data_IF_166581018343
#
_entry.id   IF_166581018343
#
_cell.length_a   1.000
_cell.length_b   1.000
_cell.length_c   1.000
_cell.angle_alpha   90.00
_cell.angle_beta   90.00
_cell.angle_gamma   90.00
#
_symmetry.space_group_name_H-M   'P 1'
#
loop_
_entity.id
_entity.type
_entity.pdbx_description
1 polymer ?
#
# COMPACT_ATOMS: atom_id res chain seq x y z
N UNK A 1 -9.72 22.06 8.21
CA UNK A 1 -10.64 23.10 8.22
C UNK A 1 -11.18 22.94 6.71
N UNK A 2 -12.23 23.09 6.15
CA UNK A 2 -13.31 23.38 5.18
C UNK A 2 -12.58 24.34 4.29
N UNK A 3 -12.80 24.31 2.85
CA UNK A 3 -12.27 25.35 1.63
C UNK A 3 -13.34 26.50 2.24
N UNK A 4 -13.03 28.03 1.98
CA UNK A 4 -13.78 28.77 2.23
C UNK A 4 -14.78 28.98 1.17
N UNK A 5 -15.95 29.19 1.52
CA UNK A 5 -17.04 29.88 0.20
C UNK A 5 -16.38 29.91 -0.87
N UNK A 6 -15.74 31.19 -0.65
CA UNK A 6 -15.62 31.93 -1.59
C UNK A 6 -13.72 32.29 -1.40
N UNK A 7 -12.49 31.81 -1.88
CA UNK A 7 -11.54 31.83 -1.69
C UNK A 7 -10.78 32.78 -2.47
N UNK A 8 -10.03 33.69 -1.85
CA UNK A 8 -9.70 35.03 -1.99
C UNK A 8 -8.44 34.84 -2.90
N UNK A 9 -7.74 33.75 -3.16
CA UNK A 9 -6.21 33.19 -3.63
C UNK A 9 -6.97 31.54 -3.73
N UNK A 10 -6.02 30.77 -4.66
CA UNK A 10 -5.58 29.76 -4.80
C UNK A 10 -4.77 29.31 -5.34
N UNK A 11 -3.78 27.89 -4.78
CA UNK A 11 -2.88 27.41 -5.30
C UNK A 11 -3.49 26.00 -5.98
N UNK A 12 -3.45 25.82 -7.18
CA UNK A 12 -3.25 24.80 -7.99
C UNK A 12 -1.68 24.14 -8.20
N UNK A 13 -2.19 22.89 -7.38
CA UNK A 13 -0.51 22.15 -7.29
C UNK A 13 -1.23 20.81 -8.18
N UNK A 14 -0.33 20.78 -9.53
CA UNK A 14 0.12 19.87 -10.30
C UNK A 14 0.70 18.44 -9.78
N UNK A 15 0.77 17.93 -9.17
CA UNK A 15 1.64 17.12 -8.00
C UNK A 15 2.66 16.03 -8.64
N UNK A 16 4.25 16.52 -8.82
CA UNK A 16 5.04 15.11 -9.38
C UNK A 16 5.81 14.20 -8.10
N UNK A 17 6.31 13.68 -8.38
CA UNK A 17 7.30 12.83 -8.01
C UNK A 17 8.66 14.01 -7.48
N UNK A 18 9.23 14.55 -8.04
CA UNK A 18 10.84 15.30 -7.98
C UNK A 18 9.93 17.13 -7.80
N UNK A 19 8.95 17.38 -8.87
CA UNK A 19 8.81 18.64 -8.70
C UNK A 19 6.99 18.31 -8.72
N UNK A 20 6.56 19.48 -8.19
CA UNK A 20 5.10 19.95 -8.55
C UNK A 20 4.86 21.60 -9.54
N UNK A 21 3.90 20.98 -10.04
CA UNK A 21 3.75 22.87 -10.42
C UNK A 21 2.93 23.71 -9.72
N UNK A 22 3.35 24.90 -9.43
CA UNK A 22 2.35 25.21 -8.57
C UNK A 22 1.73 26.74 -9.67
N UNK A 23 0.21 26.75 -9.60
CA UNK A 23 0.18 27.89 -10.27
C UNK A 23 -1.15 29.05 -9.20
N UNK A 24 -0.66 30.05 -9.04
CA UNK A 24 -1.59 31.13 -8.22
C UNK A 24 -2.14 31.53 -8.65
N UNK A 25 -3.58 31.95 -8.05
CA UNK A 25 -5.13 32.52 -8.74
C UNK A 25 -5.34 33.28 -8.21
N UNK A 26 -5.76 34.76 -8.19
CA UNK A 26 -6.69 35.22 -7.49
C UNK A 26 -8.00 35.45 -7.86
N UNK A 27 -8.88 35.92 -6.81
CA UNK A 27 -10.10 36.11 -7.30
C UNK A 27 -10.38 37.21 -8.66
N UNK A 28 -9.23 38.36 -8.75
CA UNK A 28 -9.38 38.96 -9.74
C UNK A 28 -9.01 38.47 -10.98
N UNK A 29 -8.59 37.36 -11.19
CA UNK A 29 -7.93 36.93 -12.38
C UNK A 29 -6.57 36.85 -12.44
N UNK A 30 -5.54 37.62 -11.51
CA UNK A 30 -4.26 37.76 -11.66
C UNK A 30 -3.70 36.38 -11.21
N UNK A 31 -2.62 36.51 -11.74
CA UNK A 31 -1.64 35.17 -11.96
C UNK A 31 -0.37 35.76 -11.06
N UNK A 32 -0.48 36.06 -10.36
CA UNK A 32 0.96 36.43 -9.42
C UNK A 32 2.10 35.37 -9.19
N UNK A 33 1.90 33.91 -9.93
CA UNK A 33 2.93 32.97 -10.00
C UNK A 33 2.81 32.09 -10.76
N UNK A 34 3.19 30.97 -11.02
CA UNK A 34 3.63 30.11 -11.75
C UNK A 34 4.72 29.18 -12.20
N UNK A 35 5.20 27.77 -11.97
CA UNK A 35 6.21 27.70 -12.18
C UNK A 35 6.23 26.56 -11.16
N UNK A 36 7.74 25.54 -11.38
CA UNK A 36 7.89 23.97 -10.96
C UNK A 36 8.63 24.31 -9.41
N UNK A 37 7.71 23.94 -8.60
CA UNK A 37 8.84 23.70 -7.19
C UNK A 37 8.79 22.43 -7.17
N UNK A 38 9.93 22.42 -6.20
CA UNK A 38 11.09 21.26 -6.18
C UNK A 38 9.94 20.66 -4.90
N UNK A 39 9.43 19.03 -4.87
CA UNK A 39 9.12 18.47 -3.86
C UNK A 39 9.83 17.88 -2.61
N UNK A 40 10.35 18.97 -2.12
CA UNK A 40 10.51 18.96 -1.03
C UNK A 40 10.20 20.45 0.12
N UNK A 41 10.14 19.71 1.78
CA UNK A 41 9.38 20.97 2.56
C UNK A 41 9.84 22.55 2.04
N UNK A 42 11.17 22.55 2.34
CA UNK A 42 11.50 24.27 2.56
C UNK A 42 11.03 24.69 1.13
N UNK A 43 11.00 24.26 0.00
CA UNK A 43 10.01 24.93 -1.39
C UNK A 43 9.24 25.15 -1.04
N UNK A 44 8.12 24.17 -0.51
CA UNK A 44 6.54 24.03 -0.69
C UNK A 44 6.16 25.27 0.43
N UNK A 45 7.25 25.41 1.58
CA UNK A 45 6.75 25.87 2.63
C UNK A 45 7.12 27.57 2.17
N UNK A 46 8.26 27.69 1.57
CA UNK A 46 8.36 28.92 0.89
C UNK A 46 7.35 29.45 -0.04
N UNK A 47 6.69 28.62 -0.63
CA UNK A 47 5.39 28.83 -1.33
C UNK A 47 4.00 29.57 -0.79
N UNK A 48 4.17 28.69 0.67
CA UNK A 48 2.69 28.81 1.21
C UNK A 48 2.90 30.27 2.42
N UNK A 49 4.20 30.13 2.28
CA UNK A 49 4.38 31.72 3.17
C UNK A 49 4.50 32.81 2.11
N UNK A 50 4.64 32.98 1.01
CA UNK A 50 4.40 33.80 0.30
C UNK A 50 2.77 34.16 0.01
N UNK A 51 1.83 32.82 0.24
CA UNK A 51 0.46 32.98 0.27
C UNK A 51 -0.62 32.72 1.21
N UNK A 52 -0.45 33.30 2.23
CA UNK A 52 -0.99 32.50 3.59
C UNK A 52 -2.11 33.07 3.22
N UNK A 53 -3.19 32.02 3.90
CA UNK A 53 -4.55 31.61 4.10
C UNK A 53 -5.15 30.86 2.27
N UNK A 54 -4.33 31.32 1.18
CA UNK A 54 -4.61 31.10 0.37
C UNK A 54 -5.43 28.99 0.64
N UNK A 55 -6.24 28.99 -0.69
CA UNK A 55 -6.91 27.63 -0.97
C UNK A 55 -6.05 26.78 -1.68
N UNK A 56 -5.20 26.08 -1.33
CA UNK A 56 -4.20 24.11 -1.81
C UNK A 56 -5.39 23.48 -2.71
N UNK A 57 -5.18 22.95 -3.77
CA UNK A 57 -5.71 22.74 -4.26
C UNK A 57 -4.81 21.41 -4.78
N UNK A 58 -5.30 20.11 -4.87
CA UNK A 58 -4.32 19.32 -5.39
C UNK A 58 -5.18 18.10 -6.25
N UNK A 59 -4.69 17.31 -7.49
CA UNK A 59 -5.11 16.53 -8.36
C UNK A 59 -5.08 15.31 -7.40
N UNK A 60 -3.91 14.77 -6.48
CA UNK A 60 -4.04 13.60 -5.40
C UNK A 60 -3.80 13.77 -4.06
N UNK A 61 -4.39 12.97 -3.84
CA UNK A 61 -4.36 13.29 -2.23
C UNK A 61 -3.12 12.37 -1.18
N UNK A 62 -2.95 11.26 -1.66
CA UNK A 62 -1.82 10.16 -1.75
C UNK A 62 -0.58 10.12 -2.22
N UNK A 63 -0.07 9.35 -1.98
CA UNK A 63 1.79 9.51 -2.06
C UNK A 63 2.46 10.69 -2.56
N UNK A 64 3.05 10.89 -3.93
CA UNK A 64 3.35 12.36 -4.42
C UNK A 64 2.38 13.33 -3.92
N UNK A 65 1.10 13.73 -3.65
CA UNK A 65 0.13 14.71 -2.87
C UNK A 65 0.57 15.22 -1.49
N UNK A 66 1.15 14.24 -0.83
CA UNK A 66 1.16 14.28 0.58
C UNK A 66 1.56 15.22 0.81
N UNK A 67 2.98 15.47 0.53
CA UNK A 67 3.79 16.16 1.06
C UNK A 67 3.27 17.42 1.21
N UNK A 68 3.12 17.96 -0.05
CA UNK A 68 1.68 19.25 -0.14
C UNK A 68 0.79 19.61 0.78
N UNK A 69 0.32 18.66 0.95
CA UNK A 69 -0.77 18.75 2.15
C UNK A 69 -0.92 18.75 3.52
N UNK A 70 0.46 18.02 3.36
CA UNK A 70 0.72 17.52 4.60
C UNK A 70 1.49 19.18 5.40
N UNK A 71 1.97 19.65 4.65
CA UNK A 71 2.58 21.27 4.66
C UNK A 71 1.94 22.25 4.55
N UNK A 72 0.50 22.45 3.93
CA UNK A 72 -0.79 22.93 4.11
C UNK A 72 -1.14 23.16 5.32
N UNK A 73 -1.22 21.75 5.67
CA UNK A 73 -1.77 21.20 7.14
C UNK A 73 -1.08 21.79 8.29
N UNK A 74 0.24 21.93 8.30
CA UNK A 74 0.87 22.52 9.27
C UNK A 74 1.00 23.78 9.11
N UNK A 75 1.13 25.16 7.88
CA UNK A 75 0.68 26.61 7.79
C UNK A 75 -0.01 26.62 7.70
N UNK A 76 -1.66 25.85 8.63
CA UNK A 76 -2.80 26.35 8.98
C UNK A 76 -3.74 26.55 7.39
N UNK A 77 -3.90 26.24 6.15
CA UNK A 77 -4.11 26.83 5.12
C UNK A 77 -5.13 25.49 4.84
N UNK A 78 -6.21 26.42 4.04
CA UNK A 78 -7.43 25.32 3.62
C UNK A 78 -6.92 24.47 2.27
N UNK A 79 -7.37 23.16 2.56
CA UNK A 79 -7.10 22.48 1.34
C UNK A 79 -8.01 21.32 0.81
N UNK A 80 -8.37 21.18 -0.61
CA UNK A 80 -9.38 21.13 -1.24
C UNK A 80 -8.70 19.75 -2.28
N UNK A 81 -9.45 18.75 -2.84
CA UNK A 81 -9.05 17.92 -3.42
C UNK A 81 -9.83 18.41 -4.99
N UNK A 82 -9.09 18.04 -6.05
CA UNK A 82 -10.44 18.14 -7.58
C UNK A 82 -10.00 16.69 -8.05
N UNK A 83 -10.73 16.01 -8.13
CA UNK A 83 -10.60 14.27 -8.43
C UNK A 83 -10.31 14.51 -9.99
N UNK A 84 -9.11 13.44 -10.36
CA UNK A 84 -8.33 13.42 -11.69
C UNK A 84 -9.35 13.49 -12.82
N UNK A 85 -10.55 12.86 -12.73
CA UNK A 85 -11.55 13.05 -13.59
C UNK A 85 -12.14 14.67 -13.81
N UNK A 86 -12.41 14.98 -13.09
CA UNK A 86 -12.64 16.66 -13.06
C UNK A 86 -11.80 17.26 -13.31
N UNK A 87 -10.68 17.04 -12.99
CA UNK A 87 -9.65 18.12 -13.28
C UNK A 87 -9.21 17.84 -14.70
N UNK A 88 -9.30 16.67 -15.09
CA UNK A 88 -9.06 16.69 -16.60
C UNK A 88 -10.36 17.16 -17.59
N UNK A 89 -11.63 17.11 -17.00
CA UNK A 89 -12.84 17.77 -17.73
C UNK A 89 -12.34 19.68 -17.38
N UNK A 90 -11.62 20.20 -16.46
CA UNK A 90 -11.67 20.81 -16.77
C UNK A 90 -10.34 22.37 -17.21
N UNK A 91 -9.26 21.02 -17.38
CA UNK A 91 -8.25 21.30 -18.79
C UNK A 91 -8.73 21.80 -19.72
N UNK A 92 -9.70 20.53 -19.91
CA UNK A 92 -10.07 20.87 -21.56
C UNK A 92 -10.84 21.88 -21.49
N UNK A 93 -11.07 22.70 -21.15
CA UNK A 93 -12.31 23.93 -20.79
C UNK A 93 -11.27 25.17 -21.49
N UNK A 94 -9.65 24.54 -21.84
CA UNK A 94 -8.57 26.00 -21.62
C UNK A 94 -8.00 25.74 -22.43
N UNK A 95 -7.87 26.70 -23.70
CA UNK A 95 -7.58 26.06 -25.60
C UNK A 95 -6.29 25.73 -25.50
N UNK A 96 -5.99 25.15 -26.29
CA UNK A 96 -4.85 23.92 -26.68
C UNK A 96 -4.88 22.53 -26.49
N UNK A 97 -4.19 22.23 -27.32
CA UNK A 97 -4.28 20.71 -27.17
C UNK A 97 -3.04 19.18 -26.87
N UNK A 98 -2.03 20.71 -25.85
CA UNK A 98 -1.17 19.82 -25.44
C UNK A 98 -1.14 19.89 -24.23
N UNK A 99 -1.04 18.34 -23.37
CA UNK A 99 -0.87 18.46 -22.02
C UNK A 99 0.35 18.99 -21.24
N UNK A 100 0.05 20.09 -20.45
CA UNK A 100 1.26 20.48 -19.13
C UNK A 100 1.04 21.01 -18.29
N UNK A 101 1.28 20.48 -17.00
CA UNK A 101 2.19 20.96 -15.70
C UNK A 101 1.46 22.34 -15.43
N UNK A 102 1.68 22.98 -16.08
CA UNK A 102 1.17 24.44 -15.87
C UNK A 102 -0.66 24.64 -16.16
N UNK A 103 -0.56 24.03 -17.37
CA UNK A 103 -2.31 23.84 -17.85
C UNK A 103 -2.93 23.63 -16.65
N UNK A 104 -2.64 22.02 -16.61
CA UNK A 104 -3.28 21.21 -15.12
C UNK A 104 -3.42 21.53 -14.29
N UNK A 105 -2.46 22.61 -13.50
CA UNK A 105 -2.08 23.15 -12.30
C UNK A 105 -3.39 25.28 -12.71
N UNK A 106 -3.05 25.09 -13.81
CA UNK A 106 -4.18 26.62 -13.79
C UNK A 106 -5.60 25.92 -13.71
N UNK A 107 -6.08 25.08 -14.52
CA UNK A 107 -7.24 24.74 -14.34
C UNK A 107 -7.71 24.18 -13.07
N UNK A 108 -7.07 23.56 -12.35
CA UNK A 108 -7.05 23.21 -10.74
C UNK A 108 -7.53 24.73 -10.32
N UNK A 109 -6.87 25.12 -10.09
CA UNK A 109 -6.86 26.87 -9.47
C UNK A 109 -8.09 27.90 -10.16
N UNK A 110 -8.20 27.44 -10.95
CA UNK A 110 -9.69 28.42 -11.98
C UNK A 110 -10.82 27.32 -11.60
N UNK A 111 -10.93 26.21 -11.54
CA UNK A 111 -12.27 25.34 -11.37
C UNK A 111 -12.46 25.54 -9.62
N UNK A 112 -11.31 25.91 -8.61
CA UNK A 112 -11.23 25.83 -7.24
C UNK A 112 -12.08 27.31 -6.99
N UNK A 113 -11.58 28.03 -7.89
CA UNK A 113 -12.33 29.84 -8.10
C UNK A 113 -13.78 29.77 -8.38
N UNK A 114 -13.85 28.96 -9.21
CA UNK A 114 -15.08 28.88 -10.10
C UNK A 114 -16.77 28.09 -9.13
N UNK A 115 -16.16 26.92 -8.36
CA UNK A 115 -17.10 26.46 -7.88
C UNK A 115 -16.50 25.73 -6.74
N UNK A 116 -16.37 26.62 -5.68
CA UNK A 116 -15.20 25.74 -4.26
C UNK A 116 -16.43 24.82 -3.96
N UNK A 117 -17.20 24.95 -3.64
CA UNK A 117 -18.45 24.12 -3.07
C UNK A 117 -18.46 22.59 -3.67
N UNK A 118 -18.02 22.43 -4.83
CA UNK A 118 -18.26 20.69 -5.65
C UNK A 118 -16.78 20.61 -5.28
N UNK A 119 -16.39 21.45 -4.54
CA UNK A 119 -14.66 20.26 -3.87
C UNK A 119 -14.53 19.93 -2.81
N UNK A 120 -13.85 18.27 -2.57
CA UNK A 120 -14.14 17.69 -1.46
C UNK A 120 -12.86 18.48 -0.38
N UNK A 121 -13.17 18.71 0.62
CA UNK A 121 -12.85 19.15 1.85
C UNK A 121 -11.50 18.11 1.66
N UNK A 122 -9.55 18.39 1.97
CA UNK A 122 -9.11 17.63 2.53
C UNK A 122 -8.71 17.41 3.99
N UNK A 123 -9.78 16.31 4.42
CA UNK A 123 -10.23 16.54 6.18
C UNK A 123 -8.17 16.17 6.73
N UNK A 124 -8.10 16.70 7.66
CA UNK A 124 -6.73 16.63 7.91
C UNK A 124 -6.66 15.25 8.74
N UNK A 125 -6.49 14.05 8.40
CA UNK A 125 -6.37 12.58 9.15
C UNK A 125 -5.01 13.11 10.93
N UNK A 126 -5.23 12.35 11.93
CA UNK A 126 -4.40 12.05 12.37
C UNK A 126 -2.93 11.01 12.16
N UNK A 127 -2.06 12.05 12.24
CA UNK A 127 -0.70 10.79 12.13
C UNK A 127 -1.22 9.60 12.65
N UNK A 128 -1.83 8.86 13.94
CA UNK A 128 -1.35 7.45 14.05
C UNK A 128 -2.91 7.12 13.21
N UNK A 129 -3.72 7.55 12.49
CA UNK A 129 -4.36 6.91 11.55
C UNK A 129 -3.85 6.72 10.32
N UNK A 130 -3.02 7.59 9.58
CA UNK A 130 -2.23 7.32 8.86
C UNK A 130 -0.97 6.07 9.00
N UNK A 131 -0.47 5.83 9.98
CA UNK A 131 0.50 4.62 10.51
C UNK A 131 -0.04 3.54 10.15
N UNK A 132 -1.39 3.45 11.19
CA UNK A 132 -2.31 2.47 10.93
C UNK A 132 -2.69 1.60 9.56
N UNK A 133 -3.12 2.74 8.65
CA UNK A 133 -2.96 2.33 7.72
C UNK A 133 -2.36 2.20 6.17
N UNK A 134 -0.73 2.76 6.85
CA UNK A 134 0.17 2.25 6.52
C UNK A 134 0.39 0.47 6.47
N UNK A 135 0.69 0.82 7.99
CA UNK A 135 0.14 -1.00 8.53
C UNK A 135 -0.47 -2.10 8.07
N UNK A 136 -1.53 -1.68 8.05
CA UNK A 136 -3.03 -2.49 7.39
C UNK A 136 -2.54 -2.93 5.97
N UNK A 137 -2.09 -1.31 4.99
CA UNK A 137 -1.70 -2.16 3.62
C UNK A 137 -0.44 -2.93 3.29
N UNK A 138 0.47 -2.85 4.22
CA UNK A 138 1.51 -3.97 3.85
C UNK A 138 1.24 -5.04 4.80
N UNK A 139 0.18 -5.30 5.78
CA UNK A 139 -0.39 -6.95 6.28
C UNK A 139 -0.80 -7.12 4.86
N UNK A 140 -1.65 -6.81 4.07
CA UNK A 140 -2.43 -6.78 3.01
C UNK A 140 -1.71 -7.48 1.66
N UNK A 141 -0.50 -6.22 1.36
CA UNK A 141 0.54 -7.06 0.70
C UNK A 141 1.71 -8.46 0.95
N UNK A 142 1.75 -8.66 2.20
CA UNK A 142 2.06 -10.02 2.76
C UNK A 142 0.93 -11.01 2.74
N UNK A 143 0.12 -10.56 2.52
CA UNK A 143 -0.63 -11.78 2.58
C UNK A 143 -1.24 -12.11 1.91
N UNK A 144 -1.39 -11.29 0.27
CA UNK A 144 -1.12 -11.61 -1.01
C UNK A 144 -0.08 -12.29 -1.98
N UNK A 145 1.16 -11.90 -1.58
CA UNK A 145 2.38 -12.60 -1.60
C UNK A 145 3.05 -13.95 -1.13
N UNK A 146 2.31 -13.81 -0.04
CA UNK A 146 1.86 -15.38 0.37
C UNK A 146 1.00 -16.37 -0.08
N UNK A 147 0.02 -15.74 -0.33
CA UNK A 147 -0.93 -16.42 -1.73
C UNK A 147 -0.53 -17.27 -2.28
N UNK A 148 -0.07 -16.11 -3.57
CA UNK A 148 1.07 -16.18 -4.62
C UNK A 148 1.82 -17.08 -4.21
N UNK A 149 2.58 -16.82 -3.21
CA UNK A 149 3.74 -17.84 -2.95
C UNK A 149 3.38 -19.25 -3.06
N UNK A 150 2.65 -19.35 -1.89
CA UNK A 150 1.83 -20.59 -1.68
C UNK A 150 1.68 -21.33 -3.25
N UNK A 151 0.27 -20.80 -4.30
CA UNK A 151 0.11 -21.46 -4.98
C UNK A 151 1.44 -21.62 -6.44
N UNK A 152 2.36 -20.76 -6.55
CA UNK A 152 3.44 -21.24 -7.13
C UNK A 152 4.25 -22.11 -6.45
N UNK A 153 4.44 -22.63 -5.40
CA UNK A 153 5.25 -23.83 -4.35
C UNK A 153 4.30 -25.12 -4.70
N UNK A 154 2.68 -25.25 -4.67
CA UNK A 154 1.93 -25.88 -5.43
C UNK A 154 2.29 -26.01 -6.53
N UNK A 155 2.38 -25.90 -7.72
CA UNK A 155 2.72 -25.85 -8.74
C UNK A 155 3.58 -26.48 -9.36
N UNK A 156 5.04 -26.19 -8.56
CA UNK A 156 6.19 -26.39 -9.02
C UNK A 156 6.26 -27.97 -8.03
N UNK A 157 5.80 -27.89 -6.43
CA UNK A 157 5.69 -29.43 -5.95
C UNK A 157 4.53 -30.27 -6.76
N UNK A 158 3.64 -30.09 -7.48
CA UNK A 158 2.26 -30.72 -8.40
C UNK A 158 3.04 -31.32 -9.38
N UNK A 159 4.25 -30.82 -10.19
CA UNK A 159 4.67 -30.90 -11.49
C UNK A 159 5.70 -31.91 -11.47
N UNK A 160 6.62 -31.90 -9.96
CA UNK A 160 7.69 -32.96 -10.03
C UNK A 160 7.44 -33.72 -8.74
N UNK A 161 6.17 -33.95 -7.80
CA UNK A 161 6.26 -34.84 -6.80
C UNK A 161 4.57 -34.78 -6.59
N UNK A 162 3.36 -34.82 -7.01
CA UNK A 162 2.05 -34.93 -6.70
C UNK A 162 1.87 -35.52 -5.44
N UNK A 163 2.49 -36.35 -4.90
CA UNK A 163 2.65 -36.97 -3.70
C UNK A 163 2.85 -35.79 -2.02
N UNK A 164 3.66 -35.31 -2.56
CA UNK A 164 4.71 -34.32 -1.47
C UNK A 164 3.80 -32.90 -1.84
N UNK A 165 3.22 -32.89 -2.92
CA UNK A 165 2.21 -31.70 -2.64
C UNK A 165 1.03 -32.24 -1.91
N UNK A 166 0.42 -33.19 -1.96
CA UNK A 166 -0.80 -33.96 -1.39
C UNK A 166 -0.55 -33.41 0.33
N UNK A 167 0.60 -33.99 0.80
CA UNK A 167 0.74 -33.97 1.98
C UNK A 167 1.32 -32.24 2.58
N UNK A 168 1.28 -31.30 1.58
CA UNK A 168 1.92 -30.13 1.48
C UNK A 168 1.19 -29.33 2.38
N UNK A 169 0.96 -29.10 3.61
CA UNK A 169 -0.10 -28.05 4.09
C UNK A 169 0.47 -26.59 4.86
N UNK A 170 0.43 -25.63 3.41
CA UNK A 170 1.04 -24.72 3.54
C UNK A 170 -0.23 -23.73 4.24
N UNK A 171 -0.98 -23.72 5.38
CA UNK A 171 -1.33 -23.40 6.03
C UNK A 171 -0.80 -23.94 7.64
N UNK A 172 0.06 -24.87 7.44
CA UNK A 172 1.20 -25.00 8.83
C UNK A 172 2.33 -24.28 8.80
N UNK A 173 2.56 -23.58 9.18
CA UNK A 173 3.97 -23.05 9.42
C UNK A 173 5.10 -24.28 9.26
N UNK A 174 4.72 -25.56 10.41
CA UNK A 174 5.76 -25.70 9.78
C UNK A 174 6.21 -26.83 8.92
N UNK A 175 5.47 -27.01 8.10
CA UNK A 175 5.19 -27.56 6.72
C UNK A 175 6.20 -25.77 5.74
N UNK A 176 6.20 -25.52 6.02
CA UNK A 176 6.66 -24.00 5.54
C UNK A 176 8.21 -23.90 5.88
N UNK A 177 8.83 -23.63 7.38
CA UNK A 177 9.70 -24.01 7.88
C UNK A 177 10.19 -24.96 7.31
N UNK A 178 10.06 -26.41 7.37
CA UNK A 178 10.93 -27.69 6.93
C UNK A 178 11.37 -26.94 5.67
N UNK A 179 10.43 -27.06 4.64
CA UNK A 179 10.60 -26.30 3.52
C UNK A 179 12.05 -25.51 3.32
N UNK A 180 11.78 -24.73 3.78
CA UNK A 180 12.66 -23.62 3.83
C UNK A 180 14.00 -23.78 4.40
N UNK A 181 14.22 -24.75 5.35
CA UNK A 181 15.27 -25.50 5.92
C UNK A 181 16.12 -26.73 4.85
N UNK A 182 15.12 -27.42 4.20
CA UNK A 182 15.54 -28.59 3.87
C UNK A 182 15.82 -28.49 2.22
N UNK A 183 14.59 -27.63 1.39
CA UNK A 183 13.97 -27.67 0.44
C UNK A 183 12.64 -28.35 -0.32
N UNK A 184 12.90 -28.70 -1.16
CA UNK A 184 11.89 -29.63 -2.08
C UNK A 184 12.05 -31.44 -1.91
N UNK A 185 10.80 -31.73 -2.50
CA UNK A 185 10.61 -33.41 -2.17
C UNK A 185 12.60 -33.69 -2.45
N UNK A 186 13.02 -33.80 -3.36
CA UNK A 186 14.24 -34.03 -3.92
C UNK A 186 15.32 -34.01 -2.69
N UNK A 187 15.68 -32.76 -1.89
CA UNK A 187 16.40 -32.69 -0.90
C UNK A 187 15.61 -33.49 0.33
N UNK A 188 14.42 -33.45 0.33
CA UNK A 188 13.66 -34.17 1.65
C UNK A 188 13.94 -35.75 1.55
N UNK A 189 13.73 -36.42 0.30
CA UNK A 189 14.03 -37.68 0.22
C UNK A 189 15.36 -38.09 1.21
N UNK A 190 16.46 -37.36 1.02
CA UNK A 190 17.59 -37.15 1.75
C UNK A 190 18.40 -37.05 3.35
N UNK A 191 17.29 -36.40 3.35
CA UNK A 191 17.42 -35.23 4.48
C UNK A 191 17.04 -36.62 6.24
N UNK A 192 17.86 -36.44 6.67
CA UNK A 192 17.96 -37.08 8.10
C UNK A 192 16.80 -37.15 9.05
N UNK A 193 16.14 -38.16 9.41
CA UNK A 193 15.36 -37.97 10.40
C UNK A 193 14.74 -37.18 11.48
N UNK A 194 16.15 -37.08 12.18
CA UNK A 194 16.79 -36.11 13.06
C UNK A 194 16.54 -34.89 12.99
N UNK A 195 17.15 -34.16 11.38
CA UNK A 195 17.00 -33.05 10.72
C UNK A 195 15.35 -32.62 10.65
N UNK A 196 14.29 -33.63 9.90
CA UNK A 196 13.26 -33.37 10.11
C UNK A 196 12.69 -33.19 11.41
N UNK A 197 12.94 -34.16 12.53
CA UNK A 197 12.24 -33.86 13.93
C UNK A 197 12.51 -32.92 14.51
N UNK A 198 14.22 -32.28 13.92
CA UNK A 198 14.17 -31.10 15.05
C UNK A 198 13.33 -30.10 14.73
N UNK A 199 12.91 -29.87 13.43
CA UNK A 199 11.98 -28.79 12.69
C UNK A 199 10.65 -28.71 13.40
N UNK A 200 9.87 -29.46 13.98
CA UNK A 200 8.88 -29.83 14.69
C UNK A 200 8.58 -30.38 15.79
N UNK A 201 7.44 -29.81 17.01
CA UNK A 201 7.29 -30.23 17.85
C UNK A 201 5.98 -30.69 18.67
N UNK A 202 5.37 -31.78 19.23
CA UNK A 202 4.25 -32.54 19.41
C UNK A 202 3.20 -32.73 17.72
N UNK A 203 2.10 -32.78 18.01
CA UNK A 203 1.39 -32.81 16.98
C UNK A 203 1.76 -32.40 15.89
N UNK A 204 2.86 -31.49 14.95
CA UNK A 204 3.00 -31.05 14.26
C UNK A 204 4.77 -32.00 13.86
N UNK A 205 4.92 -32.91 14.44
CA UNK A 205 5.87 -33.80 14.36
C UNK A 205 5.63 -34.91 12.98
N UNK A 206 3.81 -35.64 13.45
CA UNK A 206 3.72 -36.70 12.63
C UNK A 206 3.43 -36.08 10.95
N UNK A 207 2.80 -34.94 11.09
CA UNK A 207 2.99 -33.93 9.63
C UNK A 207 3.97 -33.87 8.92
N UNK A 208 4.78 -33.30 10.09
CA UNK A 208 6.15 -32.75 9.14
C UNK A 208 7.09 -34.46 8.72
N UNK A 209 6.69 -35.23 9.34
CA UNK A 209 7.63 -37.01 8.71
C UNK A 209 6.80 -37.53 7.86
N UNK A 210 5.01 -37.40 7.77
CA UNK A 210 4.60 -38.10 6.36
C UNK A 210 4.45 -36.99 5.39
N UNK A 211 5.49 -35.84 5.65
CA UNK A 211 5.54 -34.51 4.42
C UNK A 211 6.86 -35.30 3.71
N UNK A 212 7.60 -36.18 4.52
CA UNK A 212 9.17 -36.83 4.35
C UNK A 212 8.99 -37.60 4.09
N UNK A 213 8.42 -38.54 4.38
CA UNK A 213 7.89 -39.90 3.83
C UNK A 213 7.01 -40.04 2.11
N UNK A 214 6.46 -38.59 2.30
CA UNK A 214 5.56 -38.25 0.94
C UNK A 214 6.79 -38.02 -0.73
N UNK A 215 8.20 -37.12 0.30
CA UNK A 215 9.29 -37.10 -0.58
C UNK A 215 9.74 -38.76 -1.17
N UNK A 216 10.34 -39.36 -0.24
CA UNK A 216 10.50 -40.75 -0.73
C UNK A 216 9.93 -41.52 -1.64
N UNK A 217 8.08 -41.41 -1.59
CA UNK A 217 7.35 -42.32 -2.29
C UNK A 217 7.79 -41.88 -4.04
N UNK A 218 8.57 -40.83 -4.56
CA UNK A 218 9.10 -40.37 -5.94
C UNK A 218 10.05 -41.58 -6.26
N UNK A 219 9.60 -42.41 -7.15
CA UNK A 219 10.22 -43.57 -7.39
C UNK A 219 11.05 -43.40 -8.99
N UNK A 220 11.05 -42.53 -9.05
CA UNK A 220 11.83 -41.87 -10.64
C UNK A 220 13.47 -41.23 -10.31
N UNK A 221 13.99 -41.56 -11.78
CA UNK A 221 15.07 -41.04 -11.27
C UNK A 221 15.31 -39.73 -10.87
N UNK A 222 16.07 -39.12 -10.37
CA UNK A 222 15.99 -37.64 -10.51
C UNK A 222 16.74 -36.96 -11.52
N UNK A 223 15.47 -36.24 -11.90
CA UNK A 223 15.71 -35.30 -13.01
C UNK A 223 16.96 -33.98 -12.79
N UNK A 224 17.67 -33.86 -14.30
CA UNK A 224 18.51 -33.21 -13.79
C UNK A 224 18.05 -31.77 -13.52
N UNK A 225 16.86 -31.14 -13.60
CA UNK A 225 16.38 -29.92 -13.31
C UNK A 225 16.17 -29.90 -11.48
N UNK A 226 15.96 -30.63 -10.77
CA UNK A 226 15.76 -31.38 -9.23
C UNK A 226 16.58 -30.32 -8.11
N UNK A 227 17.66 -29.67 -8.16
CA UNK A 227 18.65 -28.94 -7.70
C UNK A 227 17.95 -27.20 -7.56
N UNK A 228 17.54 -27.29 -8.97
CA UNK A 228 16.48 -25.45 -8.79
C UNK A 228 15.43 -25.71 -8.68
N UNK A 229 14.29 -26.63 -8.79
CA UNK A 229 13.16 -26.92 -8.30
C UNK A 229 13.34 -26.93 -6.63
N UNK A 230 14.32 -27.57 -6.29
CA UNK A 230 14.25 -27.78 -4.60
C UNK A 230 14.61 -26.51 -4.30
N UNK A 231 15.58 -25.36 -4.83
CA UNK A 231 15.81 -24.27 -4.34
C UNK A 231 15.04 -23.02 -5.04
N UNK A 232 14.17 -23.36 -5.62
CA UNK A 232 12.75 -22.75 -6.12
C UNK A 232 12.04 -23.21 -4.69
N UNK A 233 11.60 -23.88 -4.38
CA UNK A 233 10.61 -24.27 -3.28
C UNK A 233 11.60 -23.71 -2.30
N UNK A 234 12.48 -24.37 -1.27
CA UNK A 234 13.64 -23.57 -0.29
C UNK A 234 12.70 -21.67 -0.72
N UNK A 235 13.10 -20.98 -1.29
CA UNK A 235 13.18 -19.70 -1.77
C UNK A 235 11.30 -19.45 -1.45
N UNK A 236 10.54 -20.01 -2.15
CA UNK A 236 9.02 -19.42 -1.82
C UNK A 236 8.36 -20.34 -0.32
N UNK A 237 8.83 -21.25 0.48
CA UNK A 237 8.49 -21.43 1.82
C UNK A 237 9.50 -20.49 2.46
N UNK A 238 10.47 -20.02 2.41
CA UNK A 238 11.22 -19.01 3.42
C UNK A 238 9.91 -17.63 3.20
N UNK A 239 9.63 -17.01 1.82
CA UNK A 239 8.61 -16.17 1.74
C UNK A 239 7.47 -16.55 2.69
N UNK A 240 6.97 -17.62 2.75
CA UNK A 240 5.92 -17.87 2.88
C UNK A 240 5.89 -17.45 4.77
N UNK A 241 7.00 -18.03 5.23
CA UNK A 241 7.29 -17.56 6.57
C UNK A 241 7.73 -16.47 7.14
N UNK A 242 8.11 -15.72 6.12
CA UNK A 242 8.44 -14.52 6.52
C UNK A 242 6.95 -13.75 6.19
N UNK A 243 6.78 -13.81 5.36
CA UNK A 243 5.14 -13.24 4.97
C UNK A 243 4.35 -13.64 6.36
N UNK A 244 3.92 -15.26 7.13
CA UNK A 244 3.36 -15.25 7.93
C UNK A 244 3.69 -14.48 9.32
N UNK A 245 5.28 -14.43 9.63
CA UNK A 245 5.58 -13.41 10.82
C UNK A 245 5.11 -11.98 10.58
N UNK A 246 5.23 -11.52 9.77
CA UNK A 246 4.90 -9.76 9.40
C UNK A 246 3.45 -9.89 9.28
N UNK A 247 2.40 -11.02 9.16
CA UNK A 247 0.84 -11.28 9.00
C UNK A 247 0.25 -11.14 10.73
N UNK A 248 1.68 -11.89 11.86
CA UNK A 248 1.49 -12.02 12.91
C UNK A 248 1.35 -10.92 13.73
N UNK A 249 1.85 -9.88 13.03
CA UNK A 249 2.28 -8.64 13.91
C UNK A 249 0.63 -8.01 15.19
N UNK A 250 0.51 -7.83 16.38
CA UNK A 250 -0.31 -7.58 17.16
C UNK A 250 -1.51 -6.91 16.21
N UNK A 251 -2.64 -7.18 16.28
CA UNK A 251 -4.03 -6.69 15.25
C UNK A 251 -4.32 -4.89 16.19
N UNK A 252 -3.72 -4.98 17.47
CA UNK A 252 -3.51 -4.10 18.49
C UNK A 252 -2.86 -2.93 18.01
N UNK A 253 -1.95 -3.09 17.51
CA UNK A 253 -1.34 -2.09 16.54
C UNK A 253 -1.99 -1.71 15.51
N UNK A 254 -3.01 -1.69 14.79
CA UNK A 254 -3.78 -1.45 13.92
C UNK A 254 -4.96 -0.70 14.70
N UNK A 255 -5.62 -1.14 15.44
CA UNK A 255 -6.79 -1.00 15.96
C UNK A 255 -6.39 -0.22 16.94
N UNK A 256 -5.56 0.04 17.91
CA UNK A 256 -5.59 1.05 19.32
C UNK A 256 -5.92 2.60 18.20
N UNK A 257 -5.12 2.63 17.20
CA UNK A 257 -5.43 3.79 16.93
C UNK A 257 -6.07 4.42 16.03
N UNK A 258 -7.56 2.99 15.61
CA UNK A 258 -8.40 3.68 15.25
C UNK A 258 -9.61 3.83 16.83
N UNK A 259 -9.25 3.40 18.03
CA UNK A 259 -10.28 3.59 19.26
C UNK A 259 -10.12 5.02 19.26
N UNK A 260 -9.25 5.91 19.12
CA UNK A 260 -9.22 6.83 19.14
C UNK A 260 -9.86 8.03 18.66
N UNK A 261 -9.82 7.70 17.66
CA UNK A 261 -11.05 8.44 16.22
C UNK A 261 -12.55 7.98 16.39
N UNK A 262 -13.39 8.94 16.24
CA UNK A 262 -14.71 9.11 16.17
C UNK A 262 -15.08 8.29 15.25
N UNK A 263 -14.63 8.88 13.75
CA UNK A 263 -15.19 8.21 12.61
C UNK A 263 -15.12 6.79 12.57
N UNK A 264 -13.39 6.28 13.04
CA UNK A 264 -13.54 4.93 13.25
C UNK A 264 -14.28 4.18 14.22
N UNK A 265 -14.49 4.66 15.30
CA UNK A 265 -15.13 4.13 16.45
C UNK A 265 -16.83 4.04 15.54
N UNK A 266 -17.46 4.81 14.91
CA UNK A 266 -18.57 4.65 14.13
C UNK A 266 -18.74 3.44 13.14
N UNK A 267 -17.62 3.23 12.40
CA UNK A 267 -17.44 2.66 11.42
C UNK A 267 -17.40 1.28 12.00
N UNK A 268 -16.46 0.97 12.80
CA UNK A 268 -16.54 -0.50 13.93
C UNK A 268 -17.61 -0.94 14.15
N UNK A 269 -18.50 -0.25 14.73
CA UNK A 269 -20.18 -0.28 15.21
C UNK A 269 -21.00 -1.19 14.23
N UNK A 270 -20.89 -1.05 13.15
CA UNK A 270 -21.38 -1.77 11.73
C UNK A 270 -21.19 -3.31 11.22
N UNK A 271 -21.38 -3.80 11.05
CA UNK A 271 -21.28 -5.46 11.00
C UNK A 271 -20.71 -5.45 9.98
N UNK A 272 -20.09 -6.62 10.10
CA UNK A 272 -18.89 -6.71 9.47
C UNK A 272 -17.56 -5.95 8.80
N UNK A 273 -17.81 -4.54 9.51
CA UNK A 273 -16.81 -3.57 9.18
C UNK A 273 -15.38 -4.28 10.75
N UNK A 274 -14.46 -4.45 10.70
CA UNK A 274 -13.07 -4.50 11.23
C UNK A 274 -12.44 -3.48 10.97
N UNK A 275 -11.05 -3.33 12.00
CA UNK A 275 -10.31 -2.58 11.77
C UNK A 275 -9.41 -2.41 10.73
N UNK A 276 -9.43 -3.47 10.33
CA UNK A 276 -8.50 -3.20 8.93
C UNK A 276 -8.98 -2.59 7.49
N UNK A 277 -10.93 -2.82 7.64
CA UNK A 277 -11.89 -1.95 6.60
C UNK A 277 -12.01 -0.50 7.58
N UNK A 278 -12.25 -0.16 8.30
CA UNK A 278 -12.60 0.92 9.02
C UNK A 278 -11.09 2.32 8.56
N UNK A 279 -9.74 1.92 8.93
CA UNK A 279 -8.66 2.44 8.73
C UNK A 279 -8.32 2.97 6.94
N UNK A 280 -9.03 2.38 5.98
CA UNK A 280 -9.39 2.48 4.57
C UNK A 280 -10.58 3.74 4.15
N UNK A 281 -11.25 3.11 5.13
CA UNK A 281 -13.03 4.23 5.07
C UNK A 281 -12.75 5.46 5.70
N UNK A 282 -12.27 5.89 6.80
CA UNK A 282 -12.06 6.93 7.41
C UNK A 282 -11.53 8.25 6.28
N UNK A 283 -12.09 8.86 5.40
CA UNK A 283 -11.49 9.75 4.45
C UNK A 283 -11.65 11.13 4.68
#
# INVERSE_FOLDING_TARGET
MAPPARPRIVIGLDVGKSAHWARVVTRGGELPASGPIPNRESAIDGLYAQYPGALVVVDRVRNIGSPALSRAKLAWMPRAYLPGLAAHGASRLFAGDAKTDERDAMAMAKAALGIPDALPAVAGRPPEIGAARSLAAQRDFSTCESARSKNRLRSISLESCPEFEAQADLSDPAASKLMAAVGGPWSMSGASPQAVGALARGRRRAKVAALAESAESSSGPRPAAAACEDRAVRLLARRISENAAETGSPASEISAPLAADETCRCLLTVPGIGPRTAVFHNN
#
